data_IF_729809987829
#
_entry.id   IF_729809987829
#
_cell.length_a   1.000
_cell.length_b   1.000
_cell.length_c   1.000
_cell.angle_alpha   90.00
_cell.angle_beta   90.00
_cell.angle_gamma   90.00
#
_symmetry.space_group_name_H-M   'P 1'
#
loop_
_entity.id
_entity.type
_entity.pdbx_description
1 polymer ?
#
# COMPACT_ATOMS: atom_id res chain seq x y z
N UNK A 1 5.32 -4.21 -26.29
CA UNK A 1 5.19 -4.20 -24.84
C UNK A 1 5.91 -5.82 -24.11
N UNK A 2 7.18 -6.16 -23.80
CA UNK A 2 6.73 -7.26 -23.05
C UNK A 2 6.53 -7.34 -21.87
N UNK A 3 5.97 -8.53 -22.04
CA UNK A 3 4.93 -9.19 -20.95
C UNK A 3 5.48 -9.58 -19.82
N UNK A 4 5.41 -9.15 -18.25
CA UNK A 4 5.99 -9.42 -17.61
C UNK A 4 5.68 -11.11 -17.14
N UNK A 5 7.22 -11.55 -16.92
CA UNK A 5 7.14 -13.04 -16.31
C UNK A 5 6.23 -13.18 -14.96
N UNK A 6 5.53 -14.32 -14.67
CA UNK A 6 4.71 -14.84 -13.49
C UNK A 6 5.68 -14.50 -12.31
N UNK A 7 6.91 -14.66 -12.49
CA UNK A 7 7.84 -14.50 -11.32
C UNK A 7 7.32 -13.01 -10.79
N UNK A 8 8.11 -12.31 -12.00
CA UNK A 8 8.00 -10.63 -11.97
C UNK A 8 6.75 -9.90 -11.28
N UNK A 9 5.39 -10.46 -12.04
CA UNK A 9 4.20 -10.31 -11.10
C UNK A 9 3.89 -10.49 -9.82
N UNK A 10 4.41 -11.29 -9.62
CA UNK A 10 4.19 -11.90 -8.24
C UNK A 10 5.05 -11.28 -7.12
N UNK A 11 6.25 -10.95 -7.69
CA UNK A 11 6.80 -9.68 -6.68
C UNK A 11 6.80 -8.46 -6.28
N UNK A 12 6.19 -7.97 -8.09
CA UNK A 12 5.66 -6.67 -7.98
C UNK A 12 4.55 -6.82 -6.82
N UNK A 13 3.35 -7.37 -6.94
CA UNK A 13 2.66 -7.83 -6.49
C UNK A 13 2.94 -7.44 -4.46
N UNK A 14 4.02 -8.76 -3.87
CA UNK A 14 4.48 -8.44 -2.96
C UNK A 14 5.21 -6.73 -2.24
N UNK A 15 5.97 -6.45 -3.46
CA UNK A 15 6.31 -5.15 -3.27
C UNK A 15 5.39 -3.86 -2.60
N UNK A 16 4.57 -4.08 -3.94
CA UNK A 16 3.41 -2.86 -3.41
C UNK A 16 2.13 -3.21 -2.51
N UNK A 17 2.30 -4.55 -1.90
CA UNK A 17 1.88 -4.86 -1.16
C UNK A 17 2.74 -4.51 0.36
N UNK A 18 4.28 -4.35 0.70
CA UNK A 18 4.83 -4.33 1.37
C UNK A 18 4.92 -2.63 1.47
N UNK A 19 4.47 -1.79 -0.06
CA UNK A 19 4.27 -0.68 0.23
C UNK A 19 3.49 -0.19 1.22
N UNK A 20 1.93 -0.65 0.51
CA UNK A 20 0.90 -0.36 1.48
C UNK A 20 0.76 -0.25 3.17
N UNK A 21 1.41 -1.34 3.13
CA UNK A 21 1.87 -1.80 5.15
C UNK A 21 2.58 -0.45 5.65
N UNK A 22 3.76 0.16 4.75
CA UNK A 22 4.28 0.62 4.96
C UNK A 22 3.88 2.54 5.54
N UNK A 23 3.10 2.41 4.31
CA UNK A 23 2.54 3.12 4.19
C UNK A 23 1.72 4.13 5.48
N UNK A 24 0.60 2.81 5.47
CA UNK A 24 -0.22 2.59 6.31
C UNK A 24 0.31 3.04 8.29
N UNK A 25 1.62 1.98 7.98
CA UNK A 25 2.38 2.16 9.43
C UNK A 25 2.82 3.57 9.93
N UNK A 26 3.90 3.93 8.39
CA UNK A 26 4.31 5.65 9.21
C UNK A 26 3.32 6.35 8.78
N UNK A 27 1.92 6.71 8.83
CA UNK A 27 1.37 7.59 8.25
C UNK A 27 0.10 7.30 9.48
N UNK A 28 0.20 6.26 10.14
CA UNK A 28 -1.09 6.01 10.96
C UNK A 28 -0.75 5.68 12.33
N UNK A 29 0.07 4.82 12.38
CA UNK A 29 0.50 3.84 13.62
C UNK A 29 1.44 5.02 13.97
N UNK A 30 2.70 5.51 13.64
CA UNK A 30 3.63 6.19 13.78
C UNK A 30 3.38 7.57 14.38
N UNK A 31 2.32 8.45 13.85
CA UNK A 31 2.23 9.82 14.75
C UNK A 31 1.27 9.36 15.94
N UNK A 32 0.32 8.44 16.00
CA UNK A 32 -0.30 8.53 17.26
C UNK A 32 1.03 7.74 18.77
N UNK A 33 1.70 7.32 18.32
CA UNK A 33 3.06 7.40 19.07
C UNK A 33 4.07 8.57 19.50
N UNK A 34 3.73 8.93 18.39
CA UNK A 34 4.52 10.89 18.33
C UNK A 34 4.15 11.76 19.31
N UNK A 35 4.39 12.48 20.15
CA UNK A 35 4.02 13.42 20.87
C UNK A 35 3.89 14.56 20.06
N UNK A 36 4.27 14.96 19.08
CA UNK A 36 4.96 16.15 18.26
C UNK A 36 3.98 16.73 17.25
N UNK A 37 2.80 16.18 17.46
CA UNK A 37 1.99 16.79 16.46
C UNK A 37 0.45 17.26 16.14
N UNK A 38 0.22 18.64 15.22
CA UNK A 38 -1.32 19.59 15.68
C UNK A 38 -2.15 18.27 15.44
N UNK A 39 -3.53 18.38 15.82
CA UNK A 39 -4.43 17.53 15.43
C UNK A 39 -4.81 17.77 14.14
N UNK A 40 -4.76 18.61 13.77
CA UNK A 40 -5.20 18.93 11.84
C UNK A 40 -4.23 18.17 11.10
N UNK A 41 -2.63 17.99 11.29
CA UNK A 41 -1.44 17.79 10.44
C UNK A 41 -2.01 16.28 10.58
N UNK A 42 -2.84 15.90 11.95
CA UNK A 42 -2.88 14.19 12.49
C UNK A 42 -3.64 13.80 11.12
N UNK A 43 -4.71 14.56 11.16
CA UNK A 43 -5.90 14.00 10.38
C UNK A 43 -5.66 13.75 8.71
N UNK A 44 -5.11 15.23 8.68
CA UNK A 44 -4.42 14.96 6.97
C UNK A 44 -3.95 13.99 6.40
N UNK A 45 -2.48 13.93 7.37
CA UNK A 45 -1.98 12.61 6.99
C UNK A 45 -2.53 11.16 7.82
N UNK A 46 -3.34 11.21 8.82
CA UNK A 46 -3.78 9.68 8.80
C UNK A 46 -4.80 9.29 7.16
N UNK A 47 -5.90 10.76 6.61
CA UNK A 47 -6.44 10.43 5.99
C UNK A 47 -5.67 9.89 4.23
N UNK A 48 -4.82 10.95 4.00
CA UNK A 48 -3.83 10.72 3.42
C UNK A 48 -2.79 8.94 2.97
N UNK A 49 -2.37 8.63 4.02
CA UNK A 49 -2.14 7.40 4.51
C UNK A 49 -3.34 6.39 4.41
N UNK A 50 -4.24 6.32 5.00
CA UNK A 50 -5.14 5.36 4.68
C UNK A 50 -5.99 5.30 2.76
N UNK A 51 -5.62 6.39 2.27
CA UNK A 51 -6.23 6.52 0.76
C UNK A 51 -5.03 6.01 0.09
N UNK A 52 -4.05 6.04 0.83
CA UNK A 52 -2.74 5.89 -0.40
C UNK A 52 -2.36 4.63 0.07
N UNK A 53 -2.32 4.00 1.29
CA UNK A 53 -2.30 2.71 1.67
C UNK A 53 -3.92 1.97 1.16
N UNK A 54 -4.74 1.44 0.95
CA UNK A 54 -5.62 1.27 0.24
C UNK A 54 -5.44 0.99 -1.22
N UNK A 55 -5.03 2.65 -2.18
CA UNK A 55 -4.59 2.45 -3.20
C UNK A 55 -3.62 1.09 -3.52
N UNK A 56 -2.32 1.42 -2.93
CA UNK A 56 -1.76 -0.04 -3.43
C UNK A 56 -2.05 -1.07 -3.23
N UNK A 57 -2.80 -1.67 -1.42
CA UNK A 57 -3.48 -2.77 -1.35
C UNK A 57 -4.05 -3.31 -2.83
N UNK A 58 -5.03 -2.59 -2.95
CA UNK A 58 -5.65 -2.77 -3.80
C UNK A 58 -5.50 -2.88 -5.36
N UNK A 59 -4.31 -2.19 -5.48
CA UNK A 59 -3.27 -2.63 -6.58
C UNK A 59 -3.42 -3.79 -6.63
N UNK A 60 -2.40 -4.48 -5.51
CA UNK A 60 -1.35 -5.37 -5.53
C UNK A 60 -2.28 -6.72 -5.67
N UNK A 61 -3.41 -6.28 -4.70
CA UNK A 61 -4.53 -7.88 -5.00
C UNK A 61 -5.22 -7.50 -6.53
N UNK A 62 -5.32 -7.08 -7.66
CA UNK A 62 -5.55 -6.68 -8.68
C UNK A 62 -4.55 -7.45 -9.55
N UNK A 63 -3.21 -7.47 -9.33
CA UNK A 63 -2.33 -8.27 -9.72
C UNK A 63 -2.20 -9.67 -9.52
N UNK A 64 -2.37 -9.85 -8.26
CA UNK A 64 -2.82 -11.30 -7.80
C UNK A 64 -3.88 -11.76 -8.79
N UNK A 65 -5.28 -11.21 -8.41
CA UNK A 65 -6.44 -11.77 -9.47
C UNK A 65 -6.24 -11.95 -10.67
N UNK A 66 -5.50 -11.07 -11.49
CA UNK A 66 -5.02 -11.36 -12.65
C UNK A 66 -4.21 -12.95 -12.38
N UNK A 67 -3.57 -12.88 -12.13
CA UNK A 67 -2.47 -14.40 -11.62
C UNK A 67 -3.94 -15.72 -12.18
N UNK A 68 -4.85 -15.48 -10.74
CA UNK A 68 -5.73 -16.37 -10.61
C UNK A 68 -6.52 -16.40 -11.56
N UNK A 69 -7.15 -16.01 -12.52
CA UNK A 69 -8.26 -15.60 -13.95
C UNK A 69 -7.46 -16.84 -14.95
N UNK A 70 -6.07 -16.54 -15.20
CA UNK A 70 -5.21 -17.10 -16.03
C UNK A 70 -4.70 -18.14 -16.10
N UNK A 71 -4.94 -18.91 -14.74
CA UNK A 71 -4.61 -20.68 -14.76
C UNK A 71 -6.38 -21.20 -14.99
#
# INVERSE_FOLDING_TARGET
MKKLSFVQLNRSSEIIGNISVAWFSGGVIAPIISHSFKLIEFITFFVVSLIMSGIFFSISLEIIKKKNKKI
#
